data_IF_291741833012
#
_entry.id   IF_291741833012
#
_cell.length_a   1.000
_cell.length_b   1.000
_cell.length_c   1.000
_cell.angle_alpha   90.00
_cell.angle_beta   90.00
_cell.angle_gamma   90.00
#
_symmetry.space_group_name_H-M   'P 1'
#
loop_
_entity.id
_entity.type
_entity.pdbx_description
1 polymer ?
#
# COMPACT_ATOMS: atom_id res chain seq x y z
N UNK A 1 -30.16 14.14 -28.71
CA UNK A 1 -29.25 13.22 -28.51
C UNK A 1 -28.43 12.89 -27.65
N UNK A 2 -28.83 12.63 -26.35
CA UNK A 2 -27.93 13.25 -25.29
C UNK A 2 -27.89 11.72 -24.42
N UNK A 3 -25.93 11.34 -24.49
CA UNK A 3 -26.44 10.06 -23.73
C UNK A 3 -26.14 9.84 -22.41
N UNK A 4 -26.83 9.37 -21.75
CA UNK A 4 -26.83 9.24 -20.27
C UNK A 4 -26.36 7.91 -19.68
N UNK A 5 -24.81 8.60 -19.31
CA UNK A 5 -24.13 7.57 -17.99
C UNK A 5 -25.05 7.43 -16.93
N UNK A 6 -24.94 6.17 -16.72
CA UNK A 6 -25.78 5.58 -15.53
C UNK A 6 -24.53 5.54 -14.65
N UNK A 7 -25.17 6.21 -13.71
CA UNK A 7 -24.49 6.06 -12.30
C UNK A 7 -23.52 5.28 -11.72
N UNK A 8 -22.63 6.02 -11.06
CA UNK A 8 -21.53 5.01 -9.67
C UNK A 8 -22.20 4.72 -8.76
N UNK A 9 -22.18 3.16 -8.78
CA UNK A 9 -22.94 2.71 -7.36
C UNK A 9 -21.82 2.31 -6.72
N UNK A 10 -21.53 3.22 -5.53
CA UNK A 10 -20.75 2.99 -4.46
C UNK A 10 -21.16 1.27 -3.81
N UNK A 11 -20.21 0.58 -4.24
CA UNK A 11 -20.41 -0.75 -4.08
C UNK A 11 -19.77 -1.07 -2.53
N UNK A 12 -20.57 -1.53 -1.79
CA UNK A 12 -20.13 -2.05 -0.20
C UNK A 12 -18.48 -2.59 -0.38
N UNK A 13 -18.04 -1.71 0.49
CA UNK A 13 -16.81 -2.18 1.04
C UNK A 13 -17.14 -3.68 1.45
N UNK A 14 -16.20 -4.56 0.71
CA UNK A 14 -16.25 -6.40 1.23
C UNK A 14 -15.31 -6.43 2.56
N UNK A 15 -15.96 -6.94 3.41
CA UNK A 15 -14.82 -7.41 4.56
C UNK A 15 -13.85 -8.08 4.20
N UNK A 16 -12.29 -7.83 3.62
CA UNK A 16 -11.84 -7.60 3.27
C UNK A 16 -11.09 -8.95 4.53
N UNK A 17 -11.14 -10.40 4.14
CA UNK A 17 -10.98 -11.20 5.23
C UNK A 17 -9.59 -12.03 4.92
N UNK A 18 -8.33 -12.25 5.93
CA UNK A 18 -7.36 -12.49 6.00
C UNK A 18 -6.66 -13.42 5.07
N UNK A 19 -7.44 -14.09 4.21
CA UNK A 19 -7.66 -14.97 3.41
C UNK A 19 -6.75 -15.27 1.82
N UNK A 20 -6.82 -13.76 1.41
CA UNK A 20 -6.24 -13.47 0.20
C UNK A 20 -4.51 -13.62 0.32
N UNK A 21 -3.99 -13.29 1.06
CA UNK A 21 -2.39 -13.89 1.70
C UNK A 21 -1.95 -15.21 1.22
N UNK A 22 -3.00 -16.00 1.50
CA UNK A 22 -2.12 -17.64 1.01
C UNK A 22 -2.40 -17.41 -0.35
N UNK A 23 -3.17 -16.90 -1.62
CA UNK A 23 -3.63 -16.74 -2.79
C UNK A 23 -2.37 -16.20 -3.35
N UNK A 24 -1.32 -15.33 -2.49
CA UNK A 24 -0.35 -13.95 -2.85
C UNK A 24 0.65 -15.07 -3.08
N UNK A 25 0.96 -15.48 -1.65
CA UNK A 25 2.16 -16.43 -1.45
C UNK A 25 2.26 -17.23 -2.16
N UNK A 26 1.06 -17.99 -2.58
CA UNK A 26 1.33 -19.31 -3.77
C UNK A 26 1.49 -18.80 -4.94
N UNK A 27 0.89 -17.50 -5.37
CA UNK A 27 1.36 -17.03 -6.46
C UNK A 27 2.81 -16.46 -7.07
N UNK A 28 3.22 -15.76 -5.99
CA UNK A 28 4.55 -15.35 -5.85
C UNK A 28 5.61 -16.10 -5.66
N UNK A 29 5.49 -17.43 -5.35
CA UNK A 29 6.19 -18.97 -5.38
C UNK A 29 6.50 -19.39 -6.98
N UNK A 30 5.13 -19.56 -7.12
CA UNK A 30 5.50 -20.10 -8.81
C UNK A 30 6.20 -18.98 -9.70
N UNK A 31 5.53 -17.85 -9.22
CA UNK A 31 6.49 -16.63 -10.22
C UNK A 31 7.57 -16.80 -10.15
N UNK A 32 8.36 -16.78 -8.89
CA UNK A 32 9.55 -16.87 -8.67
C UNK A 32 10.75 -18.16 -9.32
N UNK A 33 9.22 -19.50 -9.20
CA UNK A 33 9.70 -20.58 -10.23
C UNK A 33 10.15 -20.40 -11.19
N UNK A 34 9.11 -20.08 -12.21
CA UNK A 34 8.76 -20.31 -13.55
C UNK A 34 9.53 -18.98 -14.16
N UNK A 35 10.16 -17.88 -13.64
CA UNK A 35 10.60 -16.67 -13.94
C UNK A 35 9.62 -15.65 -14.38
N UNK A 36 8.48 -15.70 -13.88
CA UNK A 36 7.40 -14.43 -14.18
C UNK A 36 6.83 -13.80 -13.34
N UNK A 37 6.39 -12.83 -13.91
CA UNK A 37 5.85 -11.43 -13.35
C UNK A 37 4.41 -12.58 -12.57
N UNK A 38 4.55 -12.20 -11.17
CA UNK A 38 3.02 -12.99 -10.48
C UNK A 38 1.38 -12.31 -10.79
N UNK A 39 1.70 -11.12 -11.69
CA UNK A 39 0.26 -10.69 -12.00
C UNK A 39 -0.62 -11.38 -13.14
N UNK A 40 1.01 -12.00 -14.30
CA UNK A 40 0.98 -12.62 -15.24
C UNK A 40 0.30 -14.39 -14.67
N UNK A 41 0.06 -14.49 -13.99
CA UNK A 41 0.22 -15.77 -13.38
C UNK A 41 -1.12 -15.26 -13.14
N UNK A 42 -1.72 -14.40 -12.09
CA UNK A 42 -2.87 -14.52 -11.48
C UNK A 42 -3.11 -13.12 -11.03
N UNK A 43 -4.18 -12.72 -11.72
CA UNK A 43 -4.90 -11.00 -11.36
C UNK A 43 -5.22 -11.01 -10.52
N UNK A 44 -4.77 -9.21 -9.45
CA UNK A 44 -5.26 -9.25 -8.54
C UNK A 44 -6.53 -9.13 -8.10
N UNK A 45 -7.58 -8.85 -9.10
CA UNK A 45 -9.15 -9.10 -9.27
C UNK A 45 -9.54 -10.41 -9.37
N UNK A 46 -8.93 -10.78 -10.15
CA UNK A 46 -9.40 -12.38 -9.52
C UNK A 46 -9.44 -13.07 -8.01
N UNK A 47 -8.11 -12.65 -7.30
CA UNK A 47 -7.93 -13.12 -6.07
C UNK A 47 -8.72 -12.47 -5.10
N UNK A 48 -8.97 -11.08 -5.79
CA UNK A 48 -10.08 -10.47 -4.69
C UNK A 48 -11.62 -11.36 -5.16
N UNK A 49 -12.16 -11.34 -6.08
CA UNK A 49 -13.07 -12.16 -6.29
C UNK A 49 -13.07 -13.34 -5.71
N UNK A 50 -12.41 -14.05 -5.63
CA UNK A 50 -11.52 -15.69 -5.46
C UNK A 50 -12.24 -15.31 -3.26
N UNK A 51 -11.68 -14.35 -2.92
CA UNK A 51 -11.68 -14.11 -1.60
C UNK A 51 -12.99 -13.59 -0.97
N UNK A 52 -13.69 -12.70 -1.87
CA UNK A 52 -15.46 -12.50 -1.56
C UNK A 52 -16.12 -13.61 -1.79
N UNK A 53 -16.13 -14.41 -2.31
CA UNK A 53 -16.73 -15.71 -3.26
C UNK A 53 -16.81 -16.81 -2.23
N UNK A 54 -15.39 -17.41 -2.18
CA UNK A 54 -14.79 -18.08 -0.69
C UNK A 54 -15.62 -19.77 -1.63
N UNK A 55 -15.35 -19.66 -2.88
CA UNK A 55 -15.70 -20.60 -3.45
C UNK A 55 -15.34 -22.03 -2.72
N UNK A 56 -16.13 -23.15 -1.95
CA UNK A 56 -15.72 -24.29 -1.33
C UNK A 56 -15.56 -25.78 -1.86
N UNK A 57 -16.59 -25.49 -3.50
CA UNK A 57 -16.81 -26.38 -4.22
C UNK A 57 -16.17 -26.40 -5.46
N UNK A 58 -16.12 -27.47 -6.11
CA UNK A 58 -15.61 -27.65 -7.40
C UNK A 58 -16.41 -26.82 -8.34
N UNK A 59 -17.80 -26.51 -8.31
CA UNK A 59 -18.78 -25.96 -9.65
C UNK A 59 -18.47 -24.28 -8.89
N UNK A 60 -18.72 -23.76 -8.00
CA UNK A 60 -18.60 -22.65 -7.69
C UNK A 60 -17.32 -21.94 -7.88
N UNK A 61 -16.09 -23.04 -7.71
CA UNK A 61 -14.82 -22.45 -8.54
C UNK A 61 -14.80 -22.31 -9.76
N UNK A 62 -15.47 -23.17 -10.92
CA UNK A 62 -16.06 -23.37 -12.04
C UNK A 62 -16.90 -21.83 -12.69
N UNK A 63 -17.78 -21.33 -11.70
CA UNK A 63 -18.81 -19.89 -11.87
C UNK A 63 -17.60 -18.92 -11.83
N UNK A 64 -16.30 -18.82 -10.84
CA UNK A 64 -15.11 -17.94 -11.11
C UNK A 64 -14.55 -17.70 -12.58
N UNK A 65 -15.27 -17.27 -13.42
CA UNK A 65 -14.18 -17.53 -14.53
C UNK A 65 -12.91 -16.92 -14.58
N UNK A 66 -12.55 -15.71 -13.76
CA UNK A 66 -11.47 -15.47 -13.81
C UNK A 66 -10.12 -16.18 -13.24
N UNK A 67 -10.68 -17.53 -12.70
CA UNK A 67 -9.68 -17.94 -12.04
C UNK A 67 -9.22 -18.98 -13.18
N UNK A 68 -10.12 -19.43 -14.04
CA UNK A 68 -10.37 -20.65 -14.79
C UNK A 68 -9.63 -20.23 -15.96
N UNK A 69 -9.59 -18.88 -16.30
CA UNK A 69 -9.22 -18.24 -18.16
C UNK A 69 -7.92 -17.93 -17.50
N UNK A 70 -6.96 -17.71 -18.43
CA UNK A 70 -5.71 -17.17 -18.78
C UNK A 70 -5.55 -15.58 -18.36
N UNK A 71 -4.54 -14.78 -17.87
CA UNK A 71 -4.19 -13.39 -17.90
C UNK A 71 -4.05 -13.13 -19.28
N UNK A 72 -4.83 -12.60 -20.10
CA UNK A 72 -4.52 -11.78 -20.87
C UNK A 72 -4.38 -9.87 -20.96
N UNK A 73 -3.16 -9.86 -20.82
CA UNK A 73 -2.85 -8.44 -20.83
C UNK A 73 -3.17 -7.63 -22.51
N UNK A 74 -4.34 -6.77 -22.34
CA UNK A 74 -4.49 -5.81 -23.56
C UNK A 74 -4.25 -4.32 -23.67
N UNK A 75 -2.62 -3.92 -23.60
CA UNK A 75 -2.27 -2.56 -23.69
C UNK A 75 -2.79 -1.79 -25.03
N UNK A 76 -2.97 -2.53 -25.83
CA UNK A 76 -3.47 -1.81 -27.47
C UNK A 76 -2.73 -1.75 -27.97
N UNK A 77 -1.42 -2.33 -27.65
CA UNK A 77 -0.31 -1.49 -28.58
C UNK A 77 0.94 -2.71 -28.43
N UNK A 78 2.16 -3.30 -29.27
CA UNK A 78 2.95 -4.56 -29.84
C UNK A 78 3.54 -4.82 -28.38
N UNK A 79 3.20 -4.21 -27.23
CA UNK A 79 3.14 -5.33 -25.72
C UNK A 79 2.77 -6.42 -25.74
N UNK A 80 1.40 -6.40 -26.35
CA UNK A 80 0.38 -7.44 -26.14
C UNK A 80 1.17 -8.92 -27.38
N UNK A 81 2.12 -8.32 -27.84
CA UNK A 81 2.39 -9.88 -28.78
C UNK A 81 3.94 -10.35 -27.92
N UNK A 82 4.34 -9.36 -26.97
CA UNK A 82 5.39 -9.46 -26.32
C UNK A 82 4.54 -10.52 -24.67
N UNK A 83 3.86 -10.28 -24.05
CA UNK A 83 3.28 -10.84 -23.12
C UNK A 83 2.39 -12.80 -24.24
N UNK A 84 2.01 -12.53 -24.90
CA UNK A 84 1.62 -13.48 -25.87
C UNK A 84 3.04 -14.58 -25.57
N UNK A 85 4.10 -14.36 -25.94
CA UNK A 85 5.65 -15.42 -25.35
C UNK A 85 5.29 -16.22 -23.91
N UNK A 86 4.52 -15.54 -23.22
CA UNK A 86 4.62 -15.86 -22.08
C UNK A 86 3.28 -17.01 -21.61
N UNK A 87 2.91 -17.29 -22.69
CA UNK A 87 1.58 -17.84 -22.78
C UNK A 87 1.75 -19.90 -22.21
N UNK A 88 2.63 -20.19 -23.25
CA UNK A 88 3.56 -21.58 -22.55
C UNK A 88 3.44 -21.40 -21.30
N UNK A 89 3.97 -20.39 -20.60
CA UNK A 89 4.54 -20.51 -19.31
C UNK A 89 3.21 -20.84 -17.87
N UNK A 90 2.46 -19.86 -18.73
CA UNK A 90 0.94 -19.62 -17.86
C UNK A 90 0.38 -20.87 -17.74
N UNK A 91 0.27 -21.30 -19.48
CA UNK A 91 -0.45 -22.78 -19.34
C UNK A 91 0.29 -24.70 -18.15
N UNK A 92 1.57 -24.30 -17.60
CA UNK A 92 1.88 -25.07 -16.73
C UNK A 92 1.32 -24.88 -15.79
N UNK A 93 0.43 -23.38 -15.31
CA UNK A 93 0.06 -23.36 -13.89
C UNK A 93 -1.73 -23.90 -14.12
N UNK A 94 -1.84 -25.07 -13.66
CA UNK A 94 -2.76 -24.98 -13.80
C UNK A 94 -3.85 -24.43 -12.58
N UNK A 95 -5.39 -24.59 -13.46
CA UNK A 95 -6.69 -23.79 -12.22
C UNK A 95 -6.62 -24.52 -11.09
N UNK A 96 -6.52 -25.61 -10.92
CA UNK A 96 -6.38 -26.78 -10.01
C UNK A 96 -5.35 -26.11 -8.77
N UNK A 97 -4.60 -25.86 -8.97
CA UNK A 97 -3.47 -25.45 -8.28
C UNK A 97 -4.19 -24.28 -7.19
N UNK A 98 -5.02 -23.24 -7.88
CA UNK A 98 -5.48 -22.29 -7.27
C UNK A 98 -6.87 -22.37 -6.48
N UNK A 99 -7.38 -24.08 -7.21
CA UNK A 99 -8.35 -24.59 -5.98
C UNK A 99 -8.12 -24.62 -4.99
N UNK A 100 -7.06 -26.17 -5.18
CA UNK A 100 -6.22 -26.58 -4.17
C UNK A 100 -6.06 -25.49 -2.76
N UNK A 101 -5.11 -24.55 -3.20
CA UNK A 101 -4.60 -23.24 -2.21
C UNK A 101 -5.77 -22.79 -1.62
N UNK A 102 -7.04 -22.53 -2.41
CA UNK A 102 -8.36 -21.85 -1.47
C UNK A 102 -9.09 -22.54 -0.93
N UNK A 103 -8.81 -23.83 -1.37
CA UNK A 103 -9.53 -25.03 0.12
C UNK A 103 -8.62 -25.18 1.22
N UNK A 104 -7.38 -25.17 1.03
CA UNK A 104 -6.03 -25.37 2.21
C UNK A 104 -6.40 -23.70 3.30
N UNK A 105 -6.80 -22.48 2.50
CA UNK A 105 -6.64 -21.02 2.82
C UNK A 105 -8.76 -20.98 3.45
N UNK A 106 -9.21 -21.66 3.30
CA UNK A 106 -10.62 -22.15 4.04
C UNK A 106 -10.42 -23.19 5.10
N UNK A 107 -9.55 -23.89 5.31
CA UNK A 107 -9.31 -24.89 6.33
C UNK A 107 -8.58 -24.53 7.28
N UNK A 108 -7.59 -23.39 7.03
CA UNK A 108 -7.26 -22.74 8.07
C UNK A 108 -8.03 -22.08 9.40
N UNK A 109 -7.63 -21.93 10.39
CA UNK A 109 -8.70 -21.46 11.45
C UNK A 109 -8.68 -20.23 11.79
N UNK A 110 -9.82 -19.25 11.66
CA UNK A 110 -9.63 -17.67 11.88
C UNK A 110 -8.76 -16.97 12.52
N UNK A 111 -8.10 -18.28 13.53
CA UNK A 111 -7.46 -17.96 14.69
C UNK A 111 -5.49 -17.58 13.59
N UNK A 112 -5.57 -18.28 12.74
CA UNK A 112 -4.07 -18.54 11.87
C UNK A 112 -4.38 -17.21 10.85
N UNK A 113 -5.41 -16.51 10.25
CA UNK A 113 -5.29 -15.89 9.40
C UNK A 113 -4.62 -14.48 9.66
N UNK A 114 -3.48 -14.09 8.95
CA UNK A 114 -2.82 -13.14 9.45
C UNK A 114 -4.02 -12.06 9.32
N UNK A 115 -4.12 -10.96 10.59
CA UNK A 115 -5.15 -9.86 10.81
C UNK A 115 -4.64 -9.12 9.83
N UNK A 116 -5.51 -8.50 9.12
CA UNK A 116 -4.83 -7.81 8.22
C UNK A 116 -4.41 -6.13 8.97
N UNK A 117 -2.92 -5.94 9.32
CA UNK A 117 -3.01 -4.62 10.18
C UNK A 117 -3.70 -3.55 9.84
N UNK A 118 -4.78 -3.59 10.84
CA UNK A 118 -5.56 -2.37 11.23
C UNK A 118 -5.08 -1.37 10.46
N UNK A 119 -5.36 -0.79 9.54
CA UNK A 119 -5.10 0.64 8.50
C UNK A 119 -4.54 1.71 9.55
N UNK A 120 -3.28 1.53 9.70
CA UNK A 120 -2.48 2.24 11.03
C UNK A 120 -1.23 1.79 11.42
N UNK A 121 -1.25 0.22 11.13
CA UNK A 121 -0.39 -0.28 11.94
C UNK A 121 0.90 -1.30 11.10
N UNK A 122 1.95 -0.82 10.85
CA UNK A 122 2.49 -1.00 9.71
C UNK A 122 3.64 -1.65 10.97
N UNK A 123 3.71 -2.48 11.07
CA UNK A 123 4.88 -3.11 12.66
C UNK A 123 4.81 -2.46 13.91
N UNK A 124 5.08 -3.02 14.60
CA UNK A 124 5.17 -2.57 16.21
C UNK A 124 6.97 -2.07 16.12
N UNK A 125 7.20 -1.40 15.39
CA UNK A 125 8.44 -0.86 15.27
C UNK A 125 8.38 0.08 14.78
N UNK A 126 7.40 1.19 13.88
CA UNK A 126 7.69 2.34 13.30
C UNK A 126 6.30 2.98 14.02
N UNK A 127 6.25 4.32 14.53
CA UNK A 127 5.84 5.45 15.01
C UNK A 127 5.67 6.69 14.08
N UNK A 128 5.11 5.94 13.29
CA UNK A 128 4.91 6.39 11.36
C UNK A 128 3.54 7.23 11.58
N UNK A 129 3.49 8.95 11.46
CA UNK A 129 2.66 9.28 11.35
C UNK A 129 1.63 9.68 10.70
N UNK A 130 0.20 9.35 10.41
CA UNK A 130 -0.71 9.29 9.28
C UNK A 130 -0.23 9.69 8.57
N UNK A 131 -0.24 9.29 7.20
CA UNK A 131 -0.23 10.29 5.39
C UNK A 131 -1.42 10.82 5.35
N UNK A 132 -2.94 10.25 5.90
CA UNK A 132 -3.84 10.77 5.54
C UNK A 132 -4.54 11.98 6.11
N UNK A 133 -4.51 12.78 5.33
CA UNK A 133 -5.26 14.23 6.69
C UNK A 133 -6.29 14.10 7.14
N UNK A 134 -7.25 13.10 6.75
CA UNK A 134 -8.59 12.96 7.48
C UNK A 134 -8.18 12.36 8.64
N UNK A 135 -6.84 11.93 9.56
CA UNK A 135 -6.84 11.81 10.63
C UNK A 135 -6.15 12.98 11.72
N UNK A 136 -5.51 13.75 10.69
CA UNK A 136 -4.71 14.63 11.47
C UNK A 136 -6.21 16.24 11.70
N UNK A 137 -7.47 15.51 11.29
CA UNK A 137 -8.68 16.77 11.24
C UNK A 137 -9.27 16.40 12.76
N UNK A 138 -9.08 14.87 12.96
CA UNK A 138 -9.61 14.31 14.69
C UNK A 138 -8.64 15.33 15.77
N UNK A 139 -7.38 15.85 15.51
CA UNK A 139 -6.36 16.05 16.21
C UNK A 139 -5.67 17.45 15.81
N UNK A 140 -6.66 18.66 15.79
CA UNK A 140 -6.57 19.84 15.72
C UNK A 140 -5.05 21.02 16.10
N UNK A 141 -4.68 20.44 17.11
CA UNK A 141 -3.45 21.01 17.64
C UNK A 141 -2.39 20.49 17.39
N UNK A 142 -2.37 19.12 16.96
CA UNK A 142 -1.39 18.61 15.46
C UNK A 142 -0.60 19.32 14.49
N UNK A 143 -2.36 19.54 13.79
CA UNK A 143 -1.79 20.07 12.43
C UNK A 143 -1.69 21.30 12.70
N UNK A 144 -2.16 22.01 13.08
CA UNK A 144 -1.41 23.32 13.30
C UNK A 144 0.12 23.25 13.90
N UNK A 145 0.44 22.84 14.87
CA UNK A 145 2.24 22.30 14.55
C UNK A 145 2.43 21.80 13.66
N UNK A 146 1.97 20.81 12.61
CA UNK A 146 2.80 20.82 11.04
C UNK A 146 2.58 21.51 10.43
N UNK A 147 1.14 22.29 10.21
CA UNK A 147 1.61 23.77 9.12
C UNK A 147 2.45 24.49 9.42
N UNK A 148 2.77 24.89 11.17
CA UNK A 148 3.79 26.13 11.51
C UNK A 148 5.28 25.67 10.75
N UNK A 149 5.38 23.87 11.28
CA UNK A 149 6.66 23.81 10.81
C UNK A 149 6.97 23.74 9.37
N UNK A 150 5.49 23.28 8.58
CA UNK A 150 5.49 23.52 7.19
C UNK A 150 5.96 24.79 6.27
N UNK A 151 5.20 25.46 7.01
CA UNK A 151 5.82 27.57 6.64
C UNK A 151 7.06 27.77 6.77
N UNK A 152 7.86 27.08 8.00
CA UNK A 152 9.05 27.79 8.28
C UNK A 152 9.83 26.29 7.65
N UNK A 153 10.32 25.76 6.62
CA UNK A 153 10.76 24.95 6.03
C UNK A 153 10.34 25.37 4.35
N UNK A 154 9.11 25.38 4.05
CA UNK A 154 9.01 26.44 3.20
C UNK A 154 9.89 27.64 2.39
N UNK A 155 9.92 28.82 3.71
CA UNK A 155 10.72 29.63 3.73
C UNK A 155 12.11 29.28 3.38
N UNK A 156 12.49 28.27 4.42
CA UNK A 156 14.46 27.59 4.14
C UNK A 156 13.87 27.43 2.92
N UNK A 157 13.28 26.96 1.90
CA UNK A 157 13.21 26.19 0.47
C UNK A 157 13.68 27.33 -0.39
N UNK A 158 12.98 28.29 0.14
CA UNK A 158 12.98 29.36 -1.08
C UNK A 158 14.33 30.45 -0.54
N UNK A 159 14.64 30.28 0.40
CA UNK A 159 15.77 30.62 0.78
C UNK A 159 17.51 30.89 0.31
N UNK A 160 16.89 29.06 0.09
CA UNK A 160 17.84 28.37 -0.36
C UNK A 160 17.78 28.00 -1.80
N UNK A 161 16.86 28.19 -2.40
CA UNK A 161 16.07 27.96 -3.72
C UNK A 161 16.37 26.34 -4.16
N UNK A 162 15.99 25.37 -2.84
CA UNK A 162 16.18 24.14 -3.04
C UNK A 162 14.91 23.75 -2.81
N UNK A 163 14.04 22.88 -3.77
CA UNK A 163 12.64 22.38 -3.37
C UNK A 163 12.84 21.67 -2.01
N UNK A 164 11.61 21.80 -1.26
CA UNK A 164 11.53 21.50 -0.04
C UNK A 164 11.48 19.87 0.32
N UNK A 165 11.04 18.94 -0.94
CA UNK A 165 11.42 17.60 -0.76
C UNK A 165 12.68 17.10 -0.67
N UNK A 166 13.40 17.79 -0.82
CA UNK A 166 14.91 17.61 -1.21
C UNK A 166 15.48 17.99 0.36
N UNK A 167 15.29 19.16 1.06
CA UNK A 167 15.43 19.46 2.45
C UNK A 167 15.35 17.98 3.32
N UNK A 168 14.27 18.30 3.27
CA UNK A 168 13.73 16.97 4.39
C UNK A 168 12.79 16.10 3.71
N UNK A 169 12.36 14.77 4.52
CA UNK A 169 11.29 13.99 3.93
C UNK A 169 9.78 14.30 4.37
N UNK A 170 8.71 14.57 3.78
CA UNK A 170 7.74 15.10 4.39
C UNK A 170 7.41 13.81 5.78
N UNK A 171 7.95 12.80 6.01
CA UNK A 171 7.45 11.51 6.11
C UNK A 171 8.11 11.77 8.21
N UNK A 172 8.98 12.54 7.65
CA UNK A 172 9.91 13.40 9.47
C UNK A 172 9.32 14.01 10.14
N UNK A 173 8.81 15.04 9.23
CA UNK A 173 7.90 16.26 9.35
C UNK A 173 6.56 15.69 10.27
N UNK A 174 6.44 14.83 9.64
CA UNK A 174 4.72 14.40 10.28
C UNK A 174 5.06 13.99 11.41
N UNK A 175 5.99 12.85 11.26
CA UNK A 175 6.58 11.91 13.02
C UNK A 175 6.76 13.17 13.56
N UNK A 176 7.65 14.05 13.72
CA UNK A 176 7.99 15.05 14.46
C UNK A 176 6.52 15.75 15.21
N UNK A 177 5.79 15.78 14.40
CA UNK A 177 4.58 16.77 14.86
C UNK A 177 3.89 15.65 15.32
N UNK A 178 3.65 14.48 15.27
CA UNK A 178 2.82 13.45 15.83
C UNK A 178 3.21 12.86 17.18
N UNK A 179 3.64 13.21 17.87
CA UNK A 179 4.49 13.04 19.31
C UNK A 179 3.85 14.10 20.04
N UNK A 180 3.42 13.22 21.31
CA UNK A 180 2.87 13.93 22.26
C UNK A 180 3.36 15.04 23.09
N UNK A 181 4.71 15.10 23.42
CA UNK A 181 6.41 15.74 23.68
C UNK A 181 6.94 16.45 22.66
N UNK A 182 6.84 17.41 21.88
CA UNK A 182 7.53 17.45 20.89
C UNK A 182 8.41 19.19 21.24
N UNK A 183 8.07 19.63 22.77
CA UNK A 183 9.14 20.57 22.80
C UNK A 183 9.78 20.29 23.88
N UNK A 184 9.99 18.84 24.66
CA UNK A 184 11.14 18.36 25.29
C UNK A 184 11.76 17.98 24.77
N UNK A 185 11.57 17.72 23.24
CA UNK A 185 13.18 16.78 22.58
C UNK A 185 14.17 17.59 21.69
N UNK A 186 14.68 17.04 21.57
CA UNK A 186 16.16 17.21 20.77
C UNK A 186 15.34 16.92 19.69
N UNK A 187 15.63 18.09 18.08
CA UNK A 187 15.15 17.79 17.29
C UNK A 187 15.95 17.58 16.39
N UNK A 188 17.20 17.89 16.87
CA UNK A 188 18.24 17.46 15.93
C UNK A 188 18.54 16.41 16.09
N UNK A 189 18.72 15.61 17.43
CA UNK A 189 18.83 14.10 17.67
C UNK A 189 18.04 13.53 16.60
N UNK A 190 16.14 13.96 17.04
CA UNK A 190 15.08 13.16 16.03
C UNK A 190 15.41 12.98 15.17
N UNK A 191 15.50 13.99 14.05
CA UNK A 191 15.87 14.39 12.49
C UNK A 191 17.15 13.15 11.91
N UNK A 192 18.02 12.68 12.84
CA UNK A 192 19.33 12.10 12.79
C UNK A 192 19.05 10.94 12.86
N UNK A 193 18.16 10.38 13.57
CA UNK A 193 17.50 9.41 14.11
C UNK A 193 16.38 8.75 12.87
N UNK A 194 15.97 9.61 12.12
CA UNK A 194 14.85 9.83 10.94
C UNK A 194 15.80 9.51 9.74
N UNK A 195 17.05 9.75 9.69
CA UNK A 195 18.07 9.70 8.69
C UNK A 195 18.26 10.85 7.56
N UNK A 196 17.94 11.74 8.23
CA UNK A 196 18.12 13.24 7.64
C UNK A 196 19.90 13.06 7.96
N UNK A 197 20.35 13.84 6.89
CA UNK A 197 21.50 14.30 6.84
C UNK A 197 22.05 15.54 7.29
N UNK A 198 23.13 15.07 7.89
CA UNK A 198 24.17 16.50 8.63
C UNK A 198 23.87 17.69 8.23
N UNK A 199 23.99 18.30 7.22
CA UNK A 199 23.88 19.18 6.71
C UNK A 199 22.29 19.54 6.40
N UNK A 200 21.32 18.62 6.18
CA UNK A 200 19.66 18.83 6.50
C UNK A 200 19.24 19.12 7.73
N UNK A 201 20.02 18.33 8.41
CA UNK A 201 19.85 18.87 10.81
C UNK A 201 20.33 20.16 10.62
N UNK A 202 21.75 20.44 10.34
CA UNK A 202 22.16 21.96 10.24
C UNK A 202 21.87 22.82 10.03
N UNK A 203 20.65 22.34 9.03
CA UNK A 203 19.90 23.89 8.41
C UNK A 203 18.68 24.48 8.83
N UNK A 204 17.69 22.72 9.12
CA UNK A 204 16.62 23.16 9.87
C UNK A 204 16.31 22.84 11.20
N UNK A 205 16.90 22.74 12.24
CA UNK A 205 17.09 21.88 13.35
C UNK A 205 16.47 23.40 14.35
N UNK A 206 17.21 24.36 13.99
CA UNK A 206 17.11 25.30 15.10
C UNK A 206 15.58 26.26 14.36
N UNK A 207 15.43 26.57 13.41
CA UNK A 207 14.08 26.95 13.02
C UNK A 207 12.81 26.05 12.88
N UNK A 208 13.33 24.52 13.18
CA UNK A 208 11.60 23.50 13.18
C UNK A 208 11.95 23.54 14.95
N UNK A 209 12.70 23.85 15.50
CA UNK A 209 12.42 23.94 17.32
C UNK A 209 11.77 25.09 17.50
N UNK A 210 12.46 26.35 17.24
CA UNK A 210 11.51 27.41 17.06
C UNK A 210 10.21 27.66 16.94
N UNK A 211 9.94 26.44 16.09
CA UNK A 211 8.17 26.31 15.53
C UNK A 211 7.10 25.61 16.20
N UNK A 212 7.92 24.53 16.72
CA UNK A 212 7.41 23.60 17.23
C UNK A 212 7.21 24.31 19.50
N UNK A 213 8.05 25.03 19.42
CA UNK A 213 7.84 25.85 21.07
C UNK A 213 6.12 26.94 20.57
#
# INVERSE_FOLDING_TARGET
>A
MAAHLPHHQTRPRPSRTGRGPRLWTKRDELARRYDIAPTLLLSDASIIEAAERKPRNAREFRMVRSLNERVRIHTGGEQDKMFERYAPIQRIVKPSVWKTTIQEALALPERDLPSMPAMGCQGEGESNAPRAMRLWDRRPERRERLQRVRRVINQIAEDTRTPAEVIIKPQIVRNLCWTDDPAGRDVAAFLREQGARDWQVRLIAASVSRAIL
#
